data_IF_859291855559
#
_entry.id   IF_859291855559
#
_cell.length_a   1.000
_cell.length_b   1.000
_cell.length_c   1.000
_cell.angle_alpha   90.00
_cell.angle_beta   90.00
_cell.angle_gamma   90.00
#
_symmetry.space_group_name_H-M   'P 1'
#
loop_
_entity.id
_entity.type
_entity.pdbx_description
1 polymer ?
#
# COMPACT_ATOMS: atom_id res chain seq x y z
N UNK A 1 11.22 14.64 -2.86
CA UNK A 1 10.64 14.70 -1.66
C UNK A 1 10.30 13.56 -2.00
N UNK A 2 9.64 12.95 -0.46
CA UNK A 2 8.88 11.67 -0.22
C UNK A 2 7.82 11.68 -1.22
N UNK A 3 7.01 10.74 -0.98
CA UNK A 3 5.21 10.52 -1.45
C UNK A 3 4.72 11.06 -0.08
N UNK A 4 3.66 12.26 -0.34
CA UNK A 4 3.02 12.79 -0.03
C UNK A 4 1.39 12.17 0.92
N UNK A 5 1.34 12.58 1.82
CA UNK A 5 0.19 12.20 2.54
C UNK A 5 -0.89 13.81 3.03
N UNK A 6 -2.56 13.33 1.96
CA UNK A 6 -2.85 14.37 2.47
C UNK A 6 -3.33 15.34 3.64
N UNK A 7 -2.77 16.16 4.59
CA UNK A 7 -3.14 16.60 5.90
C UNK A 7 -4.23 17.89 5.77
N UNK A 8 -5.04 18.16 4.81
CA UNK A 8 -5.50 19.15 4.56
C UNK A 8 -4.46 20.69 3.52
N UNK A 9 -3.59 19.59 2.68
CA UNK A 9 -2.51 20.78 1.97
C UNK A 9 -2.76 19.92 0.56
N UNK A 10 -3.93 19.01 0.16
CA UNK A 10 -4.12 18.53 -1.11
C UNK A 10 -5.63 18.35 -1.67
N UNK A 11 -6.02 18.49 -2.62
CA UNK A 11 -7.74 18.85 -3.11
C UNK A 11 -7.07 17.20 -4.17
N UNK A 12 -7.67 16.49 -3.66
CA UNK A 12 -7.37 14.93 -4.56
C UNK A 12 -8.93 15.53 -5.60
N UNK A 13 -8.60 15.41 -6.85
CA UNK A 13 -9.38 15.69 -8.15
C UNK A 13 -10.74 14.32 -8.33
N UNK A 14 -10.64 12.97 -6.78
CA UNK A 14 -11.60 11.68 -6.83
C UNK A 14 -12.42 11.70 -5.63
N UNK A 15 -13.71 12.10 -5.94
CA UNK A 15 -14.90 12.23 -4.57
C UNK A 15 -14.63 11.55 -3.73
N UNK A 16 -14.61 11.75 -2.98
CA UNK A 16 -14.38 11.24 -1.27
C UNK A 16 -12.87 11.60 -0.88
N UNK A 17 -12.44 11.49 -1.73
CA UNK A 17 -10.45 11.24 -0.96
C UNK A 17 -10.42 12.39 -0.31
N UNK A 18 -10.55 12.47 1.25
CA UNK A 18 -10.23 13.63 1.98
C UNK A 18 -8.73 13.42 2.79
N UNK A 19 -8.70 14.56 3.59
CA UNK A 19 -7.54 14.71 4.31
C UNK A 19 -7.70 13.69 5.48
N UNK A 20 -6.02 12.99 6.40
CA UNK A 20 -6.68 12.22 7.28
C UNK A 20 -6.75 12.97 8.36
N UNK A 21 -7.43 12.17 9.18
CA UNK A 21 -7.11 12.97 11.08
C UNK A 21 -5.85 12.88 11.77
N UNK A 22 -5.91 13.55 12.57
CA UNK A 22 -4.26 13.41 13.69
C UNK A 22 -4.27 11.82 14.29
N UNK A 23 -5.34 11.03 14.30
CA UNK A 23 -4.73 9.45 14.60
C UNK A 23 -4.35 8.64 13.94
N UNK A 24 -5.04 8.75 12.41
CA UNK A 24 -4.99 7.73 11.22
C UNK A 24 -3.45 8.79 11.16
N UNK A 25 -2.70 9.80 10.95
CA UNK A 25 -1.88 10.21 10.71
C UNK A 25 -0.71 10.20 11.25
N UNK A 26 -0.88 9.65 12.92
CA UNK A 26 -0.28 8.53 13.33
C UNK A 26 0.50 7.37 13.01
N UNK A 27 -0.41 6.67 12.59
CA UNK A 27 0.22 5.60 12.18
C UNK A 27 0.21 5.62 10.97
N UNK A 28 0.13 6.38 10.10
CA UNK A 28 1.01 6.92 8.75
C UNK A 28 1.95 7.30 8.78
N UNK A 29 2.48 8.01 9.97
CA UNK A 29 4.33 8.45 10.11
C UNK A 29 4.60 7.63 10.27
N UNK A 30 3.79 6.31 11.52
CA UNK A 30 5.13 4.75 11.83
C UNK A 30 4.86 3.99 10.10
N UNK A 31 3.93 4.19 9.27
CA UNK A 31 4.15 3.19 8.04
C UNK A 31 5.14 3.58 7.56
N UNK A 32 4.85 5.06 6.98
CA UNK A 32 6.23 5.96 6.44
C UNK A 32 7.75 5.58 6.83
N UNK A 33 7.50 5.58 8.22
CA UNK A 33 9.40 5.55 8.49
C UNK A 33 9.16 4.39 8.84
N UNK A 34 8.52 3.08 8.85
CA UNK A 34 8.76 1.48 8.62
C UNK A 34 8.81 1.27 7.39
N UNK A 35 8.31 1.86 5.90
CA UNK A 35 8.71 1.45 5.00
C UNK A 35 10.06 2.01 4.52
N UNK A 36 10.32 2.91 4.77
CA UNK A 36 11.91 3.64 4.53
C UNK A 36 12.87 2.88 4.89
N UNK A 37 12.81 2.50 6.23
CA UNK A 37 13.23 1.07 6.57
C UNK A 37 13.58 -0.31 5.65
N UNK A 38 12.50 -0.58 5.62
CA UNK A 38 12.26 -1.91 5.38
C UNK A 38 12.56 -1.92 3.47
N UNK A 39 12.59 -1.16 2.92
CA UNK A 39 13.32 -0.89 1.34
C UNK A 39 14.74 -0.87 1.30
N UNK A 40 14.56 -0.17 2.37
CA UNK A 40 16.84 -0.05 2.87
C UNK A 40 17.34 -1.38 3.25
N UNK A 41 16.47 -2.32 3.74
CA UNK A 41 16.97 -3.62 4.28
C UNK A 41 16.83 -5.07 3.91
N UNK A 42 15.63 -4.87 3.27
CA UNK A 42 14.87 -6.07 2.10
C UNK A 42 15.26 -5.49 0.94
N UNK A 43 16.19 -5.92 0.40
CA UNK A 43 16.46 -6.06 -1.53
C UNK A 43 15.23 -6.47 -2.01
N UNK A 44 14.97 -8.04 -1.62
CA UNK A 44 13.65 -8.61 -1.93
C UNK A 44 12.63 -7.39 -2.65
N UNK A 45 12.05 -7.00 -1.76
CA UNK A 45 10.78 -5.77 -1.75
C UNK A 45 11.56 -4.84 -3.34
N UNK A 46 12.63 -4.29 -3.80
CA UNK A 46 12.51 -3.37 -4.23
C UNK A 46 13.07 -4.31 -6.11
N UNK A 47 13.71 -5.88 -5.69
CA UNK A 47 13.60 -6.81 -6.43
C UNK A 47 12.26 -6.67 -7.24
N UNK A 48 11.18 -7.50 -6.55
CA UNK A 48 10.18 -7.28 -7.05
C UNK A 48 9.25 -6.41 -7.77
N UNK A 49 9.15 -4.90 -6.84
CA UNK A 49 8.46 -4.27 -7.82
C UNK A 49 9.15 -3.65 -8.93
N UNK A 50 10.43 -3.94 -9.51
CA UNK A 50 11.22 -3.81 -10.73
C UNK A 50 10.45 -4.61 -11.97
N UNK A 51 9.83 -6.12 -11.15
CA UNK A 51 8.93 -6.67 -12.03
C UNK A 51 7.86 -6.26 -12.81
N UNK A 52 7.55 -5.32 -11.96
CA UNK A 52 5.84 -5.12 -12.05
C UNK A 52 5.77 -4.30 -13.50
N UNK A 53 4.42 -4.06 -14.14
CA UNK A 53 5.02 -3.09 -15.66
C UNK A 53 5.11 -1.90 -15.64
N UNK A 54 5.50 -1.07 -14.73
CA UNK A 54 6.58 0.17 -14.90
C UNK A 54 7.47 0.05 -14.19
N UNK A 55 8.18 -1.27 -13.85
CA UNK A 55 9.50 -1.43 -13.80
C UNK A 55 10.25 -0.71 -12.35
N UNK A 56 9.36 0.18 -11.81
CA UNK A 56 10.08 1.28 -10.88
C UNK A 56 10.38 0.08 -9.57
N UNK A 57 11.35 0.37 -8.84
CA UNK A 57 11.98 -0.12 -7.24
C UNK A 57 10.96 0.91 -6.64
N UNK A 58 10.60 0.01 -5.33
CA UNK A 58 9.78 1.03 -4.64
C UNK A 58 10.66 2.00 -3.42
N UNK A 59 11.80 1.99 -3.73
CA UNK A 59 12.55 2.84 -3.61
C UNK A 59 12.11 4.34 -4.46
N UNK A 60 12.04 3.82 -5.53
CA UNK A 60 11.55 5.33 -6.97
C UNK A 60 10.54 5.82 -6.33
N UNK A 61 9.43 5.37 -5.75
CA UNK A 61 8.11 5.11 -5.71
C UNK A 61 8.13 6.26 -4.60
N UNK A 62 8.80 5.45 -3.49
CA UNK A 62 8.65 6.44 -2.13
C UNK A 62 9.44 7.87 -1.87
N UNK A 63 10.10 7.97 -3.13
CA UNK A 63 10.88 9.22 -3.08
C UNK A 63 10.37 10.11 -4.01
N UNK A 64 8.74 9.78 -4.32
CA UNK A 64 8.41 10.68 -5.63
C UNK A 64 7.43 11.37 -5.24
N UNK A 65 7.44 12.58 -5.31
CA UNK A 65 6.66 13.37 -4.24
C UNK A 65 5.44 13.87 -4.31
N UNK A 66 5.41 13.65 -6.18
CA UNK A 66 3.88 13.27 -7.21
C UNK A 66 2.58 12.48 -6.90
N UNK A 67 3.17 11.43 -5.40
CA UNK A 67 2.56 10.32 -5.78
C UNK A 67 1.62 11.09 -4.28
N UNK A 68 0.25 10.90 -3.94
CA UNK A 68 -0.72 11.74 -3.25
C UNK A 68 -1.02 9.83 -2.88
N UNK A 69 -1.45 10.26 -1.00
CA UNK A 69 -2.04 9.13 -0.45
C UNK A 69 -3.14 9.84 0.53
N UNK A 70 -4.30 9.60 0.49
CA UNK A 70 -5.70 10.39 0.96
C UNK A 70 -6.20 9.21 1.82
N UNK A 71 -6.91 10.30 2.30
CA UNK A 71 -8.51 9.11 3.49
C UNK A 71 -9.68 8.67 2.32
N UNK A 72 -9.62 7.40 2.04
CA UNK A 72 -11.34 7.31 1.63
C UNK A 72 -12.09 6.52 2.67
N UNK A 73 -12.69 7.09 2.79
CA UNK A 73 -14.02 7.23 4.26
C UNK A 73 -15.35 6.09 4.06
N UNK A 74 -14.83 5.40 2.83
CA UNK A 74 -16.39 5.02 1.90
C UNK A 74 -15.61 3.69 1.07
N UNK A 75 -14.81 3.41 1.03
CA UNK A 75 -13.65 2.65 0.47
C UNK A 75 -14.09 1.47 0.72
N UNK A 76 -15.15 0.96 2.12
CA UNK A 76 -14.94 -0.31 2.68
C UNK A 76 -16.67 -1.17 1.19
N UNK A 77 -15.45 -2.41 1.41
CA UNK A 77 -15.13 -3.48 2.18
C UNK A 77 -13.70 -3.25 1.83
N UNK A 78 -13.10 -2.51 1.14
CA UNK A 78 -11.71 -2.85 0.62
C UNK A 78 -10.40 -1.66 2.43
N UNK A 79 -9.21 -2.57 1.75
CA UNK A 79 -8.11 -1.59 2.32
C UNK A 79 -7.91 -0.33 1.88
N UNK A 80 -7.74 -0.41 0.81
CA UNK A 80 -7.32 0.77 -0.07
C UNK A 80 -7.85 0.71 -1.17
N UNK A 81 -7.40 1.72 -2.14
CA UNK A 81 -7.25 1.78 -3.73
C UNK A 81 -6.53 2.53 -4.25
N UNK A 82 -6.26 2.36 -5.53
CA UNK A 82 -5.55 3.68 -6.45
C UNK A 82 -6.53 3.60 -7.83
N UNK A 83 -6.62 4.74 -7.90
CA UNK A 83 -7.68 5.72 -8.65
C UNK A 83 -6.70 6.00 -10.00
N UNK A 84 -6.34 4.65 -10.85
CA UNK A 84 -5.54 4.79 -12.05
C UNK A 84 -5.53 5.75 -13.26
N UNK A 85 -6.62 6.55 -13.13
CA UNK A 85 -6.36 7.91 -14.28
C UNK A 85 -5.37 8.75 -13.64
N UNK A 86 -6.12 9.57 -12.08
CA UNK A 86 -4.77 10.17 -11.71
C UNK A 86 -3.70 9.67 -11.04
N UNK A 87 -3.48 8.50 -10.58
CA UNK A 87 -2.42 8.30 -9.57
C UNK A 87 -2.89 7.87 -8.33
N UNK A 88 -3.95 8.70 -7.52
CA UNK A 88 -3.87 9.26 -6.27
C UNK A 88 -4.41 7.48 -5.78
N UNK A 89 -4.07 7.51 -4.32
CA UNK A 89 -4.12 6.19 -4.14
C UNK A 89 -5.13 7.03 -2.25
N UNK A 90 -5.89 5.71 -2.35
CA UNK A 90 -6.49 6.43 -1.01
C UNK A 90 -6.41 4.97 0.10
N UNK A 91 -6.14 5.43 1.48
CA UNK A 91 -6.27 4.21 2.45
C UNK A 91 -7.63 4.21 2.90
N UNK A 92 -8.49 3.03 3.19
CA UNK A 92 -9.96 3.18 3.91
C UNK A 92 -9.91 3.12 4.89
N UNK A 93 -10.58 3.18 6.04
CA UNK A 93 -11.14 2.56 7.69
C UNK A 93 -10.86 1.35 7.93
N UNK A 94 -10.95 0.26 6.98
CA UNK A 94 -10.92 -0.99 7.05
C UNK A 94 -9.45 -1.13 8.03
N UNK A 95 -8.63 -0.52 7.08
CA UNK A 95 -7.30 -0.48 7.41
C UNK A 95 -6.92 -0.13 8.90
N UNK A 96 -6.98 1.33 8.91
CA UNK A 96 -6.95 1.81 10.37
C UNK A 96 -7.53 1.15 11.56
N UNK A 97 -8.42 0.60 11.41
CA UNK A 97 -9.39 -0.59 12.17
C UNK A 97 -8.63 -1.33 12.24
N UNK A 98 -7.76 -2.08 11.67
CA UNK A 98 -7.12 -3.16 12.14
C UNK A 98 -5.31 -2.81 12.48
N UNK A 99 -5.65 -1.63 12.31
CA UNK A 99 -4.02 -0.98 12.59
C UNK A 99 -3.16 -0.96 11.77
N UNK A 100 -1.79 0.40 12.44
CA UNK A 100 -0.65 0.29 11.82
C UNK A 100 -0.24 -0.47 11.01
N UNK A 101 0.25 -1.71 11.22
CA UNK A 101 0.46 -2.96 10.18
C UNK A 101 0.10 -3.15 8.61
N UNK A 102 -1.54 -3.01 8.92
CA UNK A 102 -2.58 -2.89 8.08
C UNK A 102 -2.59 -1.84 6.85
N UNK A 103 -2.27 -0.75 7.49
CA UNK A 103 -2.10 0.56 7.08
C UNK A 103 -0.84 0.52 6.00
N UNK A 104 0.31 0.29 6.18
CA UNK A 104 1.61 0.06 5.63
C UNK A 104 1.58 -1.16 4.70
N UNK A 105 0.52 -2.24 5.08
CA UNK A 105 0.28 -3.48 3.67
C UNK A 105 -0.46 -2.89 2.63
N UNK A 106 -1.43 -2.38 3.05
CA UNK A 106 -2.46 -1.64 2.65
C UNK A 106 -1.39 -0.55 1.09
N UNK A 107 -0.34 0.67 1.78
CA UNK A 107 0.04 1.48 0.79
C UNK A 107 1.55 0.80 0.31
N UNK A 108 2.03 -0.23 0.38
CA UNK A 108 3.27 -1.52 -0.10
C UNK A 108 1.68 -2.08 -1.28
N UNK A 109 0.57 -2.20 -1.13
CA UNK A 109 0.04 -2.88 -2.37
C UNK A 109 -0.96 -2.08 -3.04
N UNK A 110 -1.27 -0.82 -2.55
CA UNK A 110 -0.96 0.51 -3.68
C UNK A 110 -0.79 0.77 -4.62
N UNK A 111 0.68 0.68 -3.83
CA UNK A 111 1.87 1.50 -4.86
C UNK A 111 2.58 0.55 -5.50
N UNK A 112 1.78 -1.18 -5.02
CA UNK A 112 2.65 -2.07 -6.87
C UNK A 112 1.17 -1.34 -7.91
N UNK A 113 -0.03 -1.66 -7.54
CA UNK A 113 -1.00 -1.37 -8.21
C UNK A 113 -0.51 0.40 -9.30
N UNK A 114 0.10 1.25 -8.59
CA UNK A 114 0.53 2.49 -8.79
C UNK A 114 1.77 1.99 -9.88
N UNK A 115 2.19 0.82 -9.82
CA UNK A 115 3.49 0.63 -10.67
C UNK A 115 3.09 -0.31 -11.84
N UNK A 116 1.96 -0.40 -11.98
CA UNK A 116 1.35 -1.14 -13.30
C UNK A 116 0.51 -2.51 -12.54
N UNK A 117 0.95 -3.11 -11.41
CA UNK A 117 0.17 -4.41 -10.53
C UNK A 117 -1.86 -4.04 -11.26
N UNK A 118 -2.30 -5.44 -11.97
CA UNK A 118 -3.13 -5.49 -12.31
C UNK A 118 -4.65 -4.98 -11.29
N UNK A 119 -5.85 -4.41 -11.26
CA UNK A 119 -6.34 -4.46 -10.14
C UNK A 119 -7.69 -5.30 -10.15
N UNK A 120 -7.71 -5.73 -11.25
CA UNK A 120 -9.22 -7.52 -11.53
C UNK A 120 -8.62 -8.31 -12.15
N UNK A 121 -8.87 -8.97 -11.94
CA UNK A 121 -8.77 -10.73 -12.57
C UNK A 121 -8.04 -11.81 -11.94
N UNK A 122 -8.22 -11.72 -10.50
CA UNK A 122 -7.96 -12.63 -10.33
C UNK A 122 -5.99 -13.29 -10.07
N UNK A 123 -5.58 -11.73 -10.17
CA UNK A 123 -3.91 -11.17 -10.45
C UNK A 123 -3.22 -10.84 -8.57
N UNK A 124 -2.36 -11.96 -8.52
CA UNK A 124 -2.50 -12.04 -7.11
C UNK A 124 -0.92 -10.91 -6.98
N UNK A 125 -0.81 -9.91 -7.91
CA UNK A 125 0.94 -9.00 -7.64
C UNK A 125 0.83 -8.03 -6.91
N UNK A 126 -0.27 -7.09 -6.56
CA UNK A 126 -0.44 -6.52 -5.54
C UNK A 126 -0.01 -7.12 -3.52
N UNK A 127 -0.63 -8.50 -3.75
CA UNK A 127 -0.63 -9.29 -3.03
C UNK A 127 1.31 -9.44 -2.69
N UNK A 128 1.29 -10.32 -3.62
CA UNK A 128 2.85 -10.73 -3.89
C UNK A 128 4.01 -9.51 -3.24
N UNK A 129 3.82 -8.28 -3.59
CA UNK A 129 4.42 -6.95 -2.94
C UNK A 129 4.30 -6.84 -1.27
N UNK A 130 3.40 -7.22 -0.70
CA UNK A 130 2.99 -7.24 0.45
C UNK A 130 3.74 -8.60 1.11
N UNK A 131 4.31 -9.86 0.44
CA UNK A 131 4.68 -10.79 0.67
C UNK A 131 6.08 -10.29 0.71
N UNK A 132 6.44 -10.07 -0.53
CA UNK A 132 8.25 -9.88 -0.92
C UNK A 132 8.76 -8.83 0.08
N UNK A 133 7.55 -7.49 0.56
CA UNK A 133 8.41 -6.55 1.26
C UNK A 133 8.46 -7.24 2.76
N UNK A 134 8.04 -8.25 3.42
CA UNK A 134 8.53 -9.03 4.40
C UNK A 134 7.37 -8.58 5.47
N UNK A 135 6.39 -8.52 4.68
CA UNK A 135 4.89 -8.47 5.54
C UNK A 135 4.24 -9.45 5.57
N UNK A 136 4.47 -10.48 4.84
CA UNK A 136 3.94 -12.15 5.36
C UNK A 136 5.05 -13.25 5.57
N UNK A 137 4.72 -14.31 5.62
CA UNK A 137 5.73 -15.17 5.78
C UNK A 137 5.72 -15.99 4.73
N UNK A 138 6.50 -17.51 4.36
CA UNK A 138 6.45 -18.43 3.45
C UNK A 138 4.97 -19.47 3.55
N UNK A 139 4.58 -19.66 4.99
CA UNK A 139 3.83 -20.41 4.98
C UNK A 139 2.47 -19.72 4.34
N UNK A 140 2.15 -18.58 4.77
CA UNK A 140 0.97 -17.81 3.69
C UNK A 140 1.47 -17.89 2.36
N UNK A 141 2.53 -17.81 1.74
CA UNK A 141 2.43 -17.40 0.19
C UNK A 141 2.93 -18.77 -0.08
N UNK A 142 3.40 -19.99 0.12
CA UNK A 142 3.13 -21.45 -0.72
C UNK A 142 2.38 -21.86 0.10
N UNK A 143 1.69 -22.22 1.31
CA UNK A 143 0.82 -22.87 0.99
C UNK A 143 -0.66 -22.76 1.73
N UNK A 144 -0.77 -21.03 1.22
CA UNK A 144 -2.06 -20.49 1.49
C UNK A 144 -2.49 -20.44 3.14
N UNK A 145 -1.93 -20.93 4.52
CA UNK A 145 -2.00 -20.92 4.76
C UNK A 145 -1.98 -19.37 6.08
N UNK A 146 -3.67 -19.10 6.45
CA UNK A 146 -3.08 -17.49 6.66
C UNK A 146 -2.48 -17.48 8.70
N UNK A 147 -1.82 -16.48 8.56
CA UNK A 147 -0.93 -16.10 10.00
C UNK A 147 -1.51 -14.52 10.12
N UNK A 148 -2.80 -15.00 11.39
CA UNK A 148 -3.01 -13.35 11.10
C UNK A 148 -2.38 -12.67 12.05
N UNK A 149 -0.94 -12.82 12.76
CA UNK A 149 -0.07 -12.00 13.05
C UNK A 149 0.95 -11.04 11.81
N UNK A 150 0.71 -11.54 10.37
CA UNK A 150 0.71 -10.69 9.66
C UNK A 150 -0.25 -10.06 8.79
N UNK A 151 0.33 -8.95 8.42
CA UNK A 151 -1.16 -8.38 7.81
C UNK A 151 -0.75 -9.03 5.69
N UNK A 152 -0.37 -9.70 5.88
CA UNK A 152 -0.66 -10.52 4.66
C UNK A 152 -1.80 -11.49 4.33
N UNK A 153 -2.22 -11.42 3.39
CA UNK A 153 -3.78 -12.25 3.46
C UNK A 153 -3.65 -13.45 2.03
N UNK A 154 -3.64 -14.84 1.99
CA UNK A 154 -3.14 -15.67 1.15
C UNK A 154 -4.73 -15.76 0.43
N UNK A 155 -6.00 -15.59 1.05
CA UNK A 155 -7.02 -15.91 0.37
C UNK A 155 -7.80 -14.94 -0.17
N UNK A 156 -6.63 -13.60 0.00
CA UNK A 156 -7.26 -11.78 -0.90
C UNK A 156 -6.72 -12.31 -2.34
N UNK A 157 -7.05 -12.17 -3.26
CA UNK A 157 -6.50 -11.51 -4.30
C UNK A 157 -7.03 -10.57 -5.18
N UNK A 158 -7.04 -9.78 -6.33
CA UNK A 158 -7.45 -8.40 -7.24
C UNK A 158 -8.28 -8.99 -8.06
#
# INVERSE_FOLDING_TARGET
MPFQFNVGDHSSPIWNYTRFDSAQYNKLKWARNKLFKMVKNLPGCNAYFRTLPRGRSLSDMIGDSSIWVNYGPTLSPLYGEIHVPSGEIAVGDRAFNMGRWMVLATIVHEFAHRNGAPITGGDTRAEEAVYHCGLGNSKEYYEGVDDPSTPYDPSVGG
#
